data_IF_071557822085
#
_entry.id   IF_071557822085
#
_cell.length_a   1.000
_cell.length_b   1.000
_cell.length_c   1.000
_cell.angle_alpha   90.00
_cell.angle_beta   90.00
_cell.angle_gamma   90.00
#
_symmetry.space_group_name_H-M   'P 1'
#
loop_
_entity.id
_entity.type
_entity.pdbx_description
1 polymer ?
#
# COMPACT_ATOMS: atom_id res chain seq x y z
N UNK A 1 -19.38 -9.85 -4.78
CA UNK A 1 -18.01 -8.89 -5.12
C UNK A 1 -18.64 -7.81 -5.37
N UNK A 2 -18.04 -6.51 -4.62
CA UNK A 2 -18.70 -4.98 -5.57
C UNK A 2 -17.81 -4.91 -6.36
N UNK A 3 -17.86 -4.69 -8.10
CA UNK A 3 -17.33 -4.14 -9.04
C UNK A 3 -17.36 -2.67 -8.94
N UNK A 4 -18.30 -2.29 -8.78
CA UNK A 4 -18.29 -0.71 -8.16
C UNK A 4 -17.25 -0.16 -7.23
N UNK A 5 -17.09 -0.93 -6.27
CA UNK A 5 -16.06 -0.61 -5.39
C UNK A 5 -15.04 -0.88 -6.04
N UNK A 6 -14.46 -1.76 -6.69
CA UNK A 6 -12.89 -1.93 -7.73
C UNK A 6 -12.84 -1.22 -8.10
N UNK A 7 -13.78 -0.94 -9.15
CA UNK A 7 -13.83 0.33 -10.11
C UNK A 7 -13.36 1.91 -9.91
N UNK A 8 -13.62 2.02 -8.59
CA UNK A 8 -13.31 3.12 -7.93
C UNK A 8 -12.09 3.38 -7.56
N UNK A 9 -10.89 2.09 -7.33
CA UNK A 9 -10.08 1.64 -6.43
C UNK A 9 -9.05 2.69 -7.39
N UNK A 10 -7.79 3.10 -6.57
CA UNK A 10 -6.39 3.66 -7.74
C UNK A 10 -6.40 2.51 -8.43
N UNK A 11 -6.25 1.71 -8.40
CA UNK A 11 -5.63 -0.09 -8.94
C UNK A 11 -6.19 -0.09 -10.33
N UNK A 12 -7.38 0.49 -10.29
CA UNK A 12 -8.48 -0.10 -11.31
C UNK A 12 -9.30 1.27 -11.47
N UNK A 13 -8.61 2.19 -11.32
CA UNK A 13 -9.17 3.67 -12.30
C UNK A 13 -9.18 3.37 -13.44
N UNK A 14 -10.08 4.48 -14.12
CA UNK A 14 -10.49 3.76 -15.48
C UNK A 14 -10.71 2.79 -16.31
N UNK A 15 -11.27 1.73 -15.69
CA UNK A 15 -11.56 0.49 -15.96
C UNK A 15 -13.15 0.49 -15.64
N UNK A 16 -14.38 0.05 -16.18
CA UNK A 16 -15.57 -0.08 -15.85
C UNK A 16 -16.31 -0.83 -15.20
N UNK A 17 -17.09 -0.72 -14.32
CA UNK A 17 -17.51 -2.43 -13.49
C UNK A 17 -17.19 -3.90 -14.05
N UNK A 18 -17.53 -3.95 -15.38
CA UNK A 18 -17.34 -5.19 -16.04
C UNK A 18 -16.44 -5.33 -16.40
N UNK A 19 -15.39 -5.01 -17.17
CA UNK A 19 -14.00 -4.98 -17.48
C UNK A 19 -13.52 -4.93 -15.98
N UNK A 20 -13.63 -4.36 -14.82
CA UNK A 20 -12.75 -4.94 -13.67
C UNK A 20 -13.35 -6.52 -13.73
N UNK A 21 -14.43 -6.84 -13.40
CA UNK A 21 -14.53 -8.21 -13.37
C UNK A 21 -14.16 -9.62 -14.21
N UNK A 22 -14.44 -8.56 -15.58
CA UNK A 22 -13.11 -10.02 -16.92
C UNK A 22 -11.85 -9.90 -16.16
N UNK A 23 -11.10 -8.42 -15.86
CA UNK A 23 -10.24 -8.96 -15.41
C UNK A 23 -9.81 -9.65 -13.78
N UNK A 24 -10.57 -9.39 -13.29
CA UNK A 24 -10.39 -10.48 -11.94
C UNK A 24 -10.13 -12.27 -12.25
N UNK A 25 -11.48 -12.30 -13.35
CA UNK A 25 -10.97 -14.05 -13.92
C UNK A 25 -10.27 -14.11 -14.74
N UNK A 26 -9.33 -13.13 -15.34
CA UNK A 26 -7.97 -13.64 -16.42
C UNK A 26 -6.80 -13.42 -15.37
N UNK A 27 -7.27 -12.48 -14.29
CA UNK A 27 -5.96 -12.59 -12.88
C UNK A 27 -6.03 -13.39 -12.11
N UNK A 28 -7.08 -14.52 -11.98
CA UNK A 28 -7.52 -15.55 -11.23
C UNK A 28 -7.06 -15.19 -9.86
N UNK A 29 -8.06 -14.11 -9.26
CA UNK A 29 -8.22 -13.28 -8.19
C UNK A 29 -8.86 -14.01 -7.12
N UNK A 30 -8.31 -14.01 -6.00
CA UNK A 30 -8.87 -14.86 -5.23
C UNK A 30 -8.62 -14.15 -4.09
N UNK A 31 -10.46 -13.89 -3.53
CA UNK A 31 -10.89 -13.34 -2.47
C UNK A 31 -10.76 -14.11 -0.62
N UNK A 32 -9.93 -14.27 -0.05
CA UNK A 32 -9.58 -14.35 1.71
C UNK A 32 -10.36 -13.31 2.54
N UNK A 33 -10.57 -13.71 3.58
CA UNK A 33 -11.35 -13.17 4.73
C UNK A 33 -10.25 -13.88 6.11
N UNK A 34 -10.18 -12.92 6.87
CA UNK A 34 -9.20 -12.89 8.06
C UNK A 34 -9.76 -12.25 9.34
N UNK A 35 -9.57 -13.32 9.79
CA UNK A 35 -9.63 -12.08 11.48
C UNK A 35 -9.13 -11.81 11.95
N UNK A 36 -9.08 -10.73 13.10
CA UNK A 36 -8.24 -10.32 13.83
C UNK A 36 -7.19 -9.93 14.30
N UNK A 37 -6.06 -9.31 13.92
CA UNK A 37 -4.67 -10.26 14.41
C UNK A 37 -4.26 -11.56 13.65
N UNK A 38 -4.93 -11.78 12.70
CA UNK A 38 -4.14 -13.17 11.75
C UNK A 38 -3.37 -12.60 11.01
N UNK A 39 -2.31 -13.07 10.70
CA UNK A 39 -1.24 -12.46 9.58
C UNK A 39 -1.35 -13.40 8.21
N UNK A 40 -1.33 -12.38 7.69
CA UNK A 40 -1.87 -12.53 6.36
C UNK A 40 -0.43 -13.21 5.51
N UNK A 41 0.36 -12.31 5.68
CA UNK A 41 1.78 -12.76 5.04
C UNK A 41 2.93 -12.36 6.30
N UNK A 42 3.83 -13.50 6.68
CA UNK A 42 4.85 -13.41 7.07
C UNK A 42 6.12 -13.26 7.03
N UNK A 43 7.03 -11.95 7.27
CA UNK A 43 8.54 -11.83 7.15
C UNK A 43 9.45 -12.94 6.47
N UNK A 44 10.26 -12.80 6.00
CA UNK A 44 10.76 -14.20 5.33
C UNK A 44 9.96 -14.80 4.12
N UNK A 45 8.77 -14.69 4.16
CA UNK A 45 8.16 -15.57 2.90
C UNK A 45 8.22 -14.58 1.56
N UNK A 46 8.28 -15.57 0.48
CA UNK A 46 7.87 -14.89 -1.00
C UNK A 46 6.63 -14.95 -0.80
N UNK A 47 6.64 -14.11 -1.67
CA UNK A 47 4.99 -13.57 -2.82
C UNK A 47 4.92 -13.43 -4.05
N UNK A 48 3.77 -14.12 -4.38
CA UNK A 48 3.45 -13.87 -5.99
C UNK A 48 2.06 -13.02 -5.98
N UNK A 49 1.58 -12.57 -5.08
CA UNK A 49 0.45 -11.83 -5.29
C UNK A 49 0.56 -10.30 -4.73
N UNK A 50 -0.37 -9.73 -4.92
CA UNK A 50 -0.70 -8.75 -4.36
C UNK A 50 -1.45 -8.48 -3.54
N UNK A 51 -2.38 -7.98 -2.44
CA UNK A 51 -3.34 -7.87 -1.79
C UNK A 51 -4.29 -6.56 -1.76
N UNK A 52 -5.19 -6.42 -2.31
CA UNK A 52 -5.96 -5.61 -2.17
C UNK A 52 -7.17 -5.41 -1.30
N UNK A 53 -6.87 -4.52 -0.41
CA UNK A 53 -8.19 -4.58 1.08
C UNK A 53 -9.56 -4.30 0.20
N UNK A 54 -10.26 -5.00 0.44
CA UNK A 54 -11.81 -4.71 0.32
C UNK A 54 -12.48 -4.42 1.20
N UNK A 55 -12.44 -4.87 2.94
CA UNK A 55 -12.75 -4.48 3.11
C UNK A 55 -12.07 -4.54 4.74
N UNK A 56 -12.14 -3.77 6.40
CA UNK A 56 -11.02 -3.34 6.97
C UNK A 56 -10.13 -3.24 7.53
N UNK A 57 -8.61 -3.82 7.34
CA UNK A 57 -7.65 -2.61 7.18
C UNK A 57 -6.42 -3.97 7.11
N UNK A 58 -5.08 -3.71 6.82
CA UNK A 58 -4.14 -4.45 7.04
C UNK A 58 -2.86 -3.41 7.56
N UNK A 59 -2.30 -3.58 8.87
CA UNK A 59 -1.33 -3.29 9.21
C UNK A 59 0.33 -3.66 8.49
N UNK A 60 0.88 -3.18 8.65
CA UNK A 60 2.51 -3.44 8.23
C UNK A 60 3.48 -3.20 9.08
N UNK A 61 3.72 -4.27 9.89
CA UNK A 61 4.19 -4.27 11.49
C UNK A 61 5.63 -5.32 11.08
N UNK A 62 6.25 -4.58 11.71
CA UNK A 62 8.18 -5.27 12.15
C UNK A 62 8.15 -5.68 13.36
N UNK A 63 8.58 -7.11 13.95
CA UNK A 63 8.83 -7.73 14.76
C UNK A 63 10.60 -7.90 15.33
N UNK A 64 10.75 -6.63 16.33
CA UNK A 64 12.26 -7.22 16.64
C UNK A 64 12.46 -8.55 16.86
N UNK A 65 13.85 -8.47 17.29
CA UNK A 65 14.74 -9.80 17.88
C UNK A 65 14.24 -10.01 19.02
N UNK A 66 13.96 -9.08 20.41
CA UNK A 66 13.25 -8.99 21.23
C UNK A 66 11.77 -9.62 21.46
N UNK A 67 11.14 -9.81 20.22
CA UNK A 67 9.82 -10.03 19.99
C UNK A 67 8.33 -8.51 20.12
N UNK A 68 9.42 -7.49 19.93
CA UNK A 68 8.72 -6.05 20.21
C UNK A 68 7.91 -5.70 18.61
N UNK A 69 6.92 -5.20 18.86
CA UNK A 69 5.74 -5.23 17.36
C UNK A 69 6.23 -3.62 17.49
N UNK A 70 6.57 -2.99 15.99
CA UNK A 70 6.18 -1.60 15.62
C UNK A 70 5.59 -1.74 14.44
N UNK A 71 4.52 -0.80 14.34
CA UNK A 71 3.55 -0.55 13.69
C UNK A 71 4.02 0.36 12.48
N UNK A 72 4.83 0.06 10.74
CA UNK A 72 5.38 0.43 10.44
C UNK A 72 4.15 1.23 9.01
N UNK A 73 2.95 0.76 9.58
CA UNK A 73 2.31 1.73 8.15
C UNK A 73 0.74 0.57 8.12
N UNK A 74 -0.20 1.41 7.86
CA UNK A 74 -2.17 0.98 7.56
C UNK A 74 -2.60 0.85 6.46
N UNK A 75 -2.91 -0.34 6.03
CA UNK A 75 -3.52 0.06 4.69
C UNK A 75 -4.78 -0.75 4.58
N UNK A 76 -5.65 0.71 3.83
CA UNK A 76 -7.02 0.66 4.35
C UNK A 76 -7.83 -0.12 3.10
N UNK A 77 -9.33 0.21 3.12
CA UNK A 77 -10.17 -0.14 1.70
C UNK A 77 -9.89 0.47 0.65
N UNK A 78 -9.63 -0.20 -0.71
CA UNK A 78 -9.13 0.32 -1.91
C UNK A 78 -7.58 0.64 -1.92
N UNK A 79 -6.75 0.02 -0.91
CA UNK A 79 -5.39 -0.07 -1.03
C UNK A 79 -4.76 -1.27 -1.27
N UNK A 80 -3.46 -1.38 -1.75
CA UNK A 80 -2.71 -2.34 -1.92
C UNK A 80 -1.85 -2.71 -1.12
N UNK A 81 -1.01 -3.67 -0.79
CA UNK A 81 0.14 -4.36 -0.27
C UNK A 81 0.61 -5.43 -0.51
N UNK A 82 1.82 -5.48 -0.18
CA UNK A 82 2.97 -6.70 -0.74
C UNK A 82 2.95 -6.07 -2.57
N UNK A 83 2.39 -5.53 -3.19
CA UNK A 83 2.98 -5.24 -4.30
C UNK A 83 4.23 -4.99 -5.07
N UNK A 84 5.25 -4.45 -4.02
CA UNK A 84 7.03 -4.24 -4.60
C UNK A 84 7.55 -5.51 -4.03
N UNK A 85 6.89 -6.73 -3.31
CA UNK A 85 7.89 -8.09 -3.21
C UNK A 85 7.20 -8.62 -4.49
N UNK A 86 5.60 -9.17 -4.28
CA UNK A 86 5.30 -9.78 -5.86
C UNK A 86 5.23 -9.45 -7.00
N UNK A 87 6.00 -8.16 -7.46
CA UNK A 87 6.89 -7.74 -8.21
C UNK A 87 8.17 -8.03 -8.58
N UNK A 88 8.82 -8.70 -7.90
CA UNK A 88 10.07 -8.38 -7.68
C UNK A 88 10.35 -9.98 -7.25
N UNK A 89 10.21 -10.97 -8.28
CA UNK A 89 10.13 -13.04 -7.76
C UNK A 89 11.52 -12.74 -6.61
N UNK A 90 11.58 -13.81 -5.59
CA UNK A 90 12.06 -14.86 -5.06
C UNK A 90 12.73 -13.51 -3.66
N UNK A 91 12.28 -12.26 -3.41
CA UNK A 91 12.20 -11.07 -2.71
C UNK A 91 11.82 -11.18 -1.12
N UNK A 92 12.15 -11.68 -0.30
CA UNK A 92 11.45 -11.97 0.58
C UNK A 92 11.24 -10.89 1.87
N UNK A 93 9.56 -11.19 2.04
CA UNK A 93 9.16 -9.68 3.45
C UNK A 93 9.90 -9.62 4.12
N UNK A 94 10.49 -8.08 4.62
CA UNK A 94 11.20 -7.44 5.02
C UNK A 94 9.94 -7.64 6.73
N UNK A 95 8.86 -7.84 6.49
CA UNK A 95 7.60 -7.30 7.20
C UNK A 95 6.79 -8.08 7.68
N UNK A 96 6.08 -8.21 8.44
CA UNK A 96 4.67 -8.94 8.38
C UNK A 96 3.31 -8.39 7.59
N UNK A 97 2.52 -8.62 7.22
CA UNK A 97 1.28 -8.25 6.94
C UNK A 97 0.10 -8.59 8.17
N UNK A 98 -0.59 -8.03 9.09
CA UNK A 98 -1.40 -8.45 9.96
C UNK A 98 -2.83 -7.43 9.52
N UNK A 99 -3.73 -8.44 9.80
CA UNK A 99 -4.98 -8.07 9.57
C UNK A 99 -5.44 -7.13 11.01
N UNK A 100 -5.65 -5.85 11.09
CA UNK A 100 -5.71 -5.24 12.32
C UNK A 100 -7.69 -4.98 12.86
N UNK A 101 -8.37 -5.98 12.18
CA UNK A 101 -9.61 -6.11 12.07
C UNK A 101 -10.19 -7.21 11.16
N UNK A 102 -11.43 -7.74 11.37
CA UNK A 102 -11.92 -8.68 10.31
C UNK A 102 -11.69 -7.70 8.94
N UNK A 103 -10.91 -8.52 8.05
CA UNK A 103 -10.27 -8.07 7.02
C UNK A 103 -10.67 -8.98 5.62
N UNK A 104 -11.06 -8.28 4.68
CA UNK A 104 -11.50 -9.32 3.83
C UNK A 104 -10.19 -8.35 2.11
N UNK A 105 -9.74 -9.54 2.25
CA UNK A 105 -8.20 -8.71 1.13
C UNK A 105 -8.49 -9.69 0.01
N UNK A 106 -8.35 -9.15 -1.35
CA UNK A 106 -8.24 -9.45 -3.18
C UNK A 106 -7.32 -10.00 -3.18
N UNK A 107 -6.61 -11.17 -3.55
CA UNK A 107 -4.97 -11.25 -3.78
C UNK A 107 -5.19 -11.18 -5.31
N UNK A 108 -4.02 -10.81 -5.83
CA UNK A 108 -4.05 -10.46 -7.60
C UNK A 108 -3.07 -11.01 -8.05
N UNK A 109 -2.58 -11.50 -8.92
CA UNK A 109 -1.02 -12.76 -9.01
C UNK A 109 -0.56 -11.70 -10.20
N UNK A 110 0.34 -11.63 -9.85
CA UNK A 110 1.50 -10.49 -10.44
C UNK A 110 2.02 -10.66 -11.73
N UNK A 111 2.16 -11.94 -11.79
CA UNK A 111 3.53 -12.54 -12.96
C UNK A 111 1.83 -12.72 -13.99
N UNK A 112 0.61 -12.49 -13.92
CA UNK A 112 -0.10 -12.12 -14.75
C UNK A 112 -0.76 -10.65 -15.28
N UNK A 113 -0.39 -10.39 -14.17
CA UNK A 113 -0.93 -8.68 -14.28
C UNK A 113 0.28 -8.68 -15.16
N UNK A 114 1.23 -8.39 -15.04
CA UNK A 114 3.00 -8.37 -15.63
C UNK A 114 2.37 -8.99 -16.77
N UNK A 115 2.03 -10.04 -17.51
CA UNK A 115 1.93 -10.44 -18.69
C UNK A 115 0.99 -9.91 -19.52
N UNK A 116 1.48 -9.42 -21.25
CA UNK A 116 0.71 -9.13 -22.24
C UNK A 116 -0.47 -10.57 -21.98
N UNK A 117 -1.80 -10.35 -22.17
CA UNK A 117 -2.85 -10.68 -22.38
C UNK A 117 -2.49 -11.20 -23.75
N UNK A 118 -2.65 -12.62 -24.20
CA UNK A 118 -2.86 -13.02 -25.84
C UNK A 118 -4.49 -12.00 -26.30
N UNK A 119 -4.49 -11.58 -25.15
CA UNK A 119 -6.36 -10.98 -26.49
C UNK A 119 -6.14 -9.42 -26.37
N UNK A 120 -4.99 -8.95 -26.13
CA UNK A 120 -4.27 -7.85 -26.32
C UNK A 120 -5.59 -6.55 -25.60
N UNK A 121 -6.02 -6.91 -24.77
CA UNK A 121 -7.05 -6.20 -24.15
C UNK A 121 -6.01 -4.75 -23.22
N UNK A 122 -7.19 -3.81 -23.65
CA UNK A 122 -6.74 -2.26 -23.34
C UNK A 122 -6.81 -2.31 -22.06
N UNK A 123 -7.32 -2.92 -21.08
CA UNK A 123 -7.40 -2.76 -19.78
C UNK A 123 -6.13 -4.04 -18.84
N UNK A 124 -5.63 -4.69 -19.46
CA UNK A 124 -4.29 -4.73 -18.82
C UNK A 124 -3.38 -3.76 -19.11
N UNK A 125 -3.31 -3.13 -19.60
CA UNK A 125 -2.83 -1.48 -20.07
C UNK A 125 -2.84 -0.58 -19.04
N UNK A 126 -4.12 -0.53 -18.80
CA UNK A 126 -4.28 0.42 -17.57
C UNK A 126 -4.11 -0.27 -16.43
N UNK A 127 -4.15 -1.18 -16.44
CA UNK A 127 -3.98 -1.78 -14.47
C UNK A 127 -2.42 -1.65 -14.61
N UNK A 128 -1.88 -2.25 -15.25
CA UNK A 128 0.04 -1.70 -15.25
C UNK A 128 -0.01 -0.17 -15.18
N UNK A 129 -0.25 0.64 -15.87
CA UNK A 129 -0.02 2.18 -15.22
C UNK A 129 -1.08 2.29 -14.25
N UNK A 130 -1.41 2.02 -13.77
CA UNK A 130 -2.29 2.14 -12.25
C UNK A 130 -1.57 1.85 -11.47
N UNK A 131 -0.99 0.33 -11.53
CA UNK A 131 -0.13 -0.53 -10.07
C UNK A 131 1.15 0.64 -10.74
N UNK A 132 1.94 0.84 -12.15
CA UNK A 132 3.18 2.00 -12.11
C UNK A 132 2.82 3.34 -10.79
N UNK A 133 1.85 3.98 -11.23
CA UNK A 133 1.12 5.51 -10.47
C UNK A 133 1.39 4.99 -8.67
N UNK A 134 0.72 3.80 -8.49
CA UNK A 134 0.27 3.56 -6.85
C UNK A 134 1.58 3.12 -6.30
N UNK A 135 2.75 2.49 -6.81
CA UNK A 135 4.17 2.08 -6.41
C UNK A 135 4.67 3.53 -6.41
N UNK A 136 4.67 4.18 -7.31
CA UNK A 136 5.43 5.51 -8.12
C UNK A 136 4.83 6.94 -6.76
N UNK A 137 3.78 6.44 -6.30
CA UNK A 137 3.32 7.17 -5.46
C UNK A 137 3.66 6.82 -3.57
N UNK A 138 3.99 5.70 -3.59
CA UNK A 138 4.30 5.23 -2.12
C UNK A 138 5.76 5.31 -2.61
N UNK A 139 6.48 4.86 -3.25
CA UNK A 139 7.90 5.37 -3.22
C UNK A 139 8.03 7.21 -3.18
N UNK A 140 7.67 8.36 -3.69
CA UNK A 140 7.85 9.50 -3.50
C UNK A 140 7.22 9.83 -1.67
N UNK A 141 6.18 9.02 -1.38
CA UNK A 141 5.96 9.19 0.40
C UNK A 141 7.11 8.63 0.95
N UNK A 142 7.42 7.46 0.44
CA UNK A 142 9.23 7.08 1.44
C UNK A 142 9.93 8.25 1.19
N UNK A 143 10.58 8.99 -0.19
CA UNK A 143 11.77 9.67 -0.64
C UNK A 143 11.26 11.12 0.64
N UNK A 144 10.08 11.74 0.61
CA UNK A 144 9.43 12.88 1.63
C UNK A 144 9.87 11.90 2.87
N UNK A 145 9.53 11.24 3.40
CA UNK A 145 9.63 10.73 5.26
C UNK A 145 11.08 10.49 4.97
N UNK A 146 12.19 10.29 4.51
CA UNK A 146 13.60 10.47 4.39
C UNK A 146 14.19 11.27 4.12
N UNK A 147 13.91 12.50 3.76
CA UNK A 147 13.95 13.52 3.40
C UNK A 147 13.71 14.63 4.63
N UNK A 148 12.23 14.56 5.44
CA UNK A 148 11.94 14.76 6.61
C UNK A 148 12.96 14.33 7.78
N UNK A 149 12.88 12.74 8.18
CA UNK A 149 13.87 12.73 9.05
C UNK A 149 15.95 12.83 8.80
N UNK A 150 15.90 12.80 7.72
CA UNK A 150 17.39 12.99 7.78
C UNK A 150 18.20 14.61 8.21
N UNK A 151 17.45 15.10 8.84
CA UNK A 151 18.08 16.30 9.75
C UNK A 151 18.72 15.45 10.76
N UNK A 152 19.95 15.90 11.26
CA UNK A 152 19.95 14.81 12.91
C UNK A 152 19.86 15.65 14.14
N UNK A 153 18.93 16.44 14.14
CA UNK A 153 18.32 17.44 14.84
C UNK A 153 16.29 16.97 14.83
N UNK A 154 15.68 16.95 16.26
CA UNK A 154 14.59 16.98 16.65
C UNK A 154 13.89 18.17 15.44
N UNK A 155 14.46 19.55 16.12
CA UNK A 155 13.65 20.98 15.40
C UNK A 155 13.88 20.85 14.15
N UNK A 156 15.67 20.05 13.70
CA UNK A 156 15.88 20.41 11.84
C UNK A 156 14.44 19.48 11.62
N UNK A 157 13.97 17.79 11.91
CA UNK A 157 13.26 17.58 11.28
C UNK A 157 12.02 17.77 11.40
N UNK A 158 11.20 18.72 12.21
CA UNK A 158 10.25 19.32 12.56
C UNK A 158 9.68 20.47 11.20
N UNK A 159 11.30 21.18 11.31
CA UNK A 159 11.21 22.27 10.35
C UNK A 159 11.16 21.72 8.90
N UNK A 160 11.92 20.86 8.92
CA UNK A 160 12.00 20.60 7.35
C UNK A 160 10.28 20.11 6.87
N UNK A 161 9.35 19.25 7.70
CA UNK A 161 8.28 18.73 7.12
C UNK A 161 7.18 19.77 7.55
N UNK A 162 7.45 21.05 8.65
CA UNK A 162 6.01 21.99 8.60
C UNK A 162 6.52 23.13 7.40
N UNK A 163 8.16 23.03 7.20
CA UNK A 163 8.57 24.06 5.53
C UNK A 163 7.63 23.29 4.42
N UNK A 164 7.77 22.17 4.42
CA UNK A 164 7.33 21.58 3.06
C UNK A 164 5.87 21.62 2.81
N UNK A 165 4.87 21.87 4.47
CA UNK A 165 3.57 21.54 4.25
C UNK A 165 3.20 23.19 3.84
N UNK A 166 3.79 24.16 4.12
CA UNK A 166 3.67 25.34 4.22
C UNK A 166 3.65 25.90 3.02
N UNK A 167 4.86 25.33 2.10
CA UNK A 167 4.86 25.60 0.62
C UNK A 167 3.87 25.05 -0.18
N UNK A 168 3.47 23.64 0.17
CA UNK A 168 2.37 23.04 -0.37
C UNK A 168 0.77 23.69 -0.47
N UNK A 169 0.90 24.41 0.96
CA UNK A 169 -0.62 24.80 1.42
C UNK A 169 -0.37 26.35 0.97
N UNK A 170 0.45 26.89 0.46
CA UNK A 170 0.86 28.02 -0.16
C UNK A 170 0.56 28.65 1.55
N UNK A 171 0.19 28.48 2.37
CA UNK A 171 0.01 29.56 4.05
C UNK A 171 1.18 29.23 4.73
N UNK A 172 1.08 29.85 6.02
CA UNK A 172 1.95 29.42 6.94
C UNK A 172 1.17 29.28 8.22
N UNK A 173 -0.16 29.11 7.82
CA UNK A 173 -1.54 28.79 8.75
C UNK A 173 -1.64 27.84 8.30
N UNK A 174 -1.63 26.24 8.30
CA UNK A 174 -2.56 25.03 8.00
C UNK A 174 -2.47 24.09 9.01
N UNK A 175 -3.77 23.06 8.37
CA UNK A 175 -4.05 22.05 9.60
C UNK A 175 -2.62 20.66 9.07
N UNK A 176 -2.47 19.88 9.78
CA UNK A 176 -1.60 18.62 9.81
C UNK A 176 -2.49 17.62 9.93
N UNK A 177 -2.04 16.31 9.19
CA UNK A 177 -3.50 14.99 9.42
C UNK A 177 -2.57 14.35 10.29
N UNK A 178 -1.53 14.97 11.57
CA UNK A 178 -1.13 14.38 12.16
C UNK A 178 -1.21 14.71 13.97
N UNK A 179 -2.05 14.19 14.73
CA UNK A 179 -1.65 14.77 16.08
C UNK A 179 -0.05 14.60 16.58
N UNK A 180 0.32 15.09 17.88
CA UNK A 180 1.44 14.96 18.28
C UNK A 180 2.45 13.93 18.29
N UNK A 181 2.05 12.78 19.19
CA UNK A 181 2.41 11.67 18.79
C UNK A 181 2.74 10.97 17.27
N UNK A 182 1.62 11.23 16.65
CA UNK A 182 2.03 10.20 15.10
C UNK A 182 2.51 11.24 14.31
N UNK A 183 2.87 12.43 14.85
CA UNK A 183 3.87 13.83 14.01
C UNK A 183 5.49 12.89 14.42
N UNK A 184 5.44 12.76 15.82
CA UNK A 184 6.66 12.38 16.64
C UNK A 184 6.94 10.66 15.67
N UNK A 185 5.82 9.85 15.69
CA UNK A 185 6.51 8.62 15.28
C UNK A 185 6.66 8.76 13.80
N UNK A 186 6.29 9.13 13.11
CA UNK A 186 6.67 9.75 11.12
C UNK A 186 7.90 10.64 11.64
N UNK A 187 8.16 11.10 12.26
CA UNK A 187 9.55 11.90 12.16
C UNK A 187 10.83 11.31 12.73
N UNK A 188 10.51 9.89 13.44
CA UNK A 188 11.19 9.01 14.17
C UNK A 188 12.02 9.73 15.34
N UNK A 189 11.20 10.57 16.31
CA UNK A 189 11.25 11.07 17.26
C UNK A 189 10.68 10.83 18.56
#
# INVERSE_FOLDING_TARGET
>A
MDFLFLSQTALFRGCSPRETADMLQCLRAERRVYEKDRVICHAGDTVEALGLVLSGGVNIESVDVWGSRSILGHVGPGQVFAETYACLPGEPLMVDAVAAQRTEVLFLNTARLLRTCPSACAHHAALIRNLLAVTSQKNLALSRRIFHTSPKTIRGRLLSYLSAQALRENSRSFAIPFDRQQLADYLGV
#
